data_IF_487153343340
#
_entry.id   IF_487153343340
#
_cell.length_a   1.000
_cell.length_b   1.000
_cell.length_c   1.000
_cell.angle_alpha   90.00
_cell.angle_beta   90.00
_cell.angle_gamma   90.00
#
_symmetry.space_group_name_H-M   'P 1'
#
loop_
_entity.id
_entity.type
_entity.pdbx_description
1 polymer ?
#
# COMPACT_ATOMS: atom_id res chain seq x y z
N UNK A 1 -25.48 9.97 0.29
CA UNK A 1 -24.36 10.57 -0.72
C UNK A 1 -23.83 9.80 -2.02
N UNK A 2 -23.90 10.30 -2.85
CA UNK A 2 -23.34 9.98 -4.31
C UNK A 2 -22.25 10.06 -4.70
N UNK A 3 -21.21 9.47 -5.08
CA UNK A 3 -19.75 9.58 -5.44
C UNK A 3 -20.21 9.38 -6.97
N UNK A 4 -19.45 10.74 -7.95
CA UNK A 4 -19.03 10.50 -8.97
C UNK A 4 -18.07 10.26 -9.29
N UNK A 5 -17.84 9.22 -10.30
CA UNK A 5 -16.72 8.58 -10.90
C UNK A 5 -16.76 8.68 -12.10
N UNK A 6 -15.16 9.15 -12.66
CA UNK A 6 -15.12 8.89 -14.14
C UNK A 6 -14.08 8.18 -14.39
N UNK A 7 -13.99 7.43 -15.42
CA UNK A 7 -13.02 6.14 -15.82
C UNK A 7 -12.75 6.51 -17.24
N UNK A 8 -11.46 6.86 -17.50
CA UNK A 8 -10.87 6.90 -19.17
C UNK A 8 -11.04 5.24 -19.39
N UNK A 9 -10.83 5.37 -21.22
CA UNK A 9 -11.04 4.01 -21.94
C UNK A 9 -10.04 3.56 -20.93
N UNK A 10 -10.33 1.85 -21.11
CA UNK A 10 -9.55 1.12 -20.42
C UNK A 10 -9.01 0.89 -18.95
N UNK A 11 -9.20 1.82 -18.20
CA UNK A 11 -9.40 1.94 -16.79
C UNK A 11 -9.84 1.19 -16.06
N UNK A 12 -9.31 0.56 -15.32
CA UNK A 12 -9.62 -0.58 -14.45
C UNK A 12 -9.84 0.35 -12.58
N UNK A 13 -10.60 -0.15 -12.06
CA UNK A 13 -11.23 0.36 -10.73
C UNK A 13 -11.68 -1.12 -9.82
N UNK A 14 -11.11 -1.04 -8.44
CA UNK A 14 -11.73 -1.51 -7.36
C UNK A 14 -13.30 -0.92 -6.84
N UNK A 15 -14.22 -1.48 -6.98
CA UNK A 15 -15.07 -1.02 -5.98
C UNK A 15 -15.72 -1.87 -5.50
N UNK A 16 -15.76 -2.31 -4.28
CA UNK A 16 -15.90 -3.22 -2.74
C UNK A 16 -14.95 -4.44 -3.49
N UNK A 17 -15.41 -5.60 -3.66
CA UNK A 17 -14.87 -6.73 -4.24
C UNK A 17 -14.59 -7.19 -5.95
N UNK A 18 -15.38 -6.08 -6.34
CA UNK A 18 -15.11 -6.47 -7.75
C UNK A 18 -14.04 -5.33 -8.72
N UNK A 19 -13.63 -5.98 -9.69
CA UNK A 19 -12.80 -5.22 -10.83
C UNK A 19 -13.61 -5.14 -11.41
N UNK A 20 -13.73 -3.58 -11.75
CA UNK A 20 -13.77 -2.88 -12.95
C UNK A 20 -13.11 -2.79 -13.75
N UNK A 21 -13.68 -3.25 -14.86
CA UNK A 21 -13.05 -2.94 -16.06
C UNK A 21 -13.95 -1.70 -17.62
N UNK A 22 -13.09 -0.76 -17.77
CA UNK A 22 -14.08 0.40 -18.56
C UNK A 22 -13.47 -0.24 -20.03
N UNK A 23 -14.75 -0.11 -20.94
CA UNK A 23 -14.81 -0.06 -22.25
C UNK A 23 -13.67 0.98 -23.12
N UNK A 24 -13.87 0.84 -24.43
CA UNK A 24 -13.06 1.89 -25.11
C UNK A 24 -13.84 3.41 -25.22
N UNK A 25 -14.52 3.51 -24.47
CA UNK A 25 -15.00 4.90 -24.12
C UNK A 25 -14.87 5.69 -22.86
N UNK A 26 -14.99 6.69 -22.57
CA UNK A 26 -15.16 7.36 -21.19
C UNK A 26 -16.47 6.92 -21.08
N UNK A 27 -16.40 6.48 -19.74
CA UNK A 27 -17.67 6.57 -18.77
C UNK A 27 -18.00 7.15 -17.57
N UNK A 28 -18.59 7.74 -17.14
CA UNK A 28 -19.28 8.34 -15.46
C UNK A 28 -20.80 8.06 -15.21
N UNK A 29 -20.18 7.69 -14.02
CA UNK A 29 -21.52 7.15 -12.64
C UNK A 29 -21.01 7.28 -11.89
N UNK A 30 -22.04 7.24 -11.04
CA UNK A 30 -22.62 7.40 -9.50
C UNK A 30 -22.59 6.33 -8.63
N UNK A 31 -21.92 5.77 -7.93
CA UNK A 31 -21.98 5.33 -6.74
C UNK A 31 -22.55 5.87 -5.38
N UNK A 32 -23.68 5.25 -5.27
CA UNK A 32 -24.84 5.91 -4.19
C UNK A 32 -24.97 5.67 -3.03
N UNK A 33 -23.98 4.40 -2.44
CA UNK A 33 -23.76 3.93 -1.18
C UNK A 33 -22.44 3.33 -1.12
N UNK A 34 -22.43 3.21 0.31
CA UNK A 34 -20.85 3.39 0.80
C UNK A 34 -20.24 2.06 0.66
N UNK A 35 -18.63 2.19 -0.20
CA UNK A 35 -18.34 1.11 -0.61
C UNK A 35 -17.08 1.15 -0.48
N UNK A 36 -15.78 0.30 -0.40
CA UNK A 36 -14.57 0.93 -0.46
C UNK A 36 -14.34 0.78 -2.11
N UNK A 37 -13.61 1.89 -2.48
CA UNK A 37 -13.13 2.41 -3.99
C UNK A 37 -11.36 2.38 -3.90
N UNK A 38 -10.85 1.82 -4.77
CA UNK A 38 -9.50 1.71 -5.51
C UNK A 38 -9.15 2.41 -6.91
N UNK A 39 -8.59 3.28 -7.20
CA UNK A 39 -8.44 3.52 -8.56
C UNK A 39 -6.82 2.77 -9.08
N UNK A 40 -7.18 2.47 -10.07
CA UNK A 40 -6.08 2.04 -10.72
C UNK A 40 -4.87 1.87 -10.33
N UNK A 41 -4.57 2.80 -9.81
CA UNK A 41 -2.93 3.59 -9.78
C UNK A 41 -2.69 3.27 -7.87
N UNK A 42 -3.65 2.76 -7.14
CA UNK A 42 -3.96 2.02 -5.77
C UNK A 42 -3.80 1.03 -5.65
N UNK A 43 -3.97 0.17 -6.94
CA UNK A 43 -4.20 -1.52 -6.87
C UNK A 43 -2.89 -1.66 -7.08
N UNK A 44 -2.20 -2.61 -5.98
CA UNK A 44 -1.50 -3.38 -5.63
C UNK A 44 -1.57 -4.89 -6.14
N UNK A 45 -0.69 -5.44 -7.27
CA UNK A 45 -0.94 -6.57 -7.55
C UNK A 45 0.27 -7.41 -6.73
N UNK A 46 -0.41 -8.92 -6.06
CA UNK A 46 0.45 -9.68 -5.02
C UNK A 46 1.87 -9.96 -5.63
N UNK A 47 2.02 -10.26 -6.30
CA UNK A 47 3.30 -10.16 -7.32
C UNK A 47 4.07 -9.06 -7.55
N UNK A 48 3.54 -7.78 -7.03
CA UNK A 48 4.35 -6.07 -6.83
C UNK A 48 4.69 -6.24 -5.57
N UNK A 49 4.35 -7.30 -4.06
CA UNK A 49 4.48 -6.72 -3.18
C UNK A 49 5.82 -7.72 -2.42
N UNK A 50 6.90 -7.41 -3.69
CA UNK A 50 8.32 -7.87 -3.40
C UNK A 50 8.79 -7.48 -2.61
N UNK A 51 8.69 -5.97 -1.10
CA UNK A 51 9.74 -5.84 -0.30
C UNK A 51 9.01 -5.48 1.21
N UNK A 52 9.47 -5.93 2.37
CA UNK A 52 8.32 -5.49 3.22
C UNK A 52 7.20 -4.22 3.56
N UNK A 53 8.22 -3.61 2.95
CA UNK A 53 7.38 -2.18 2.64
C UNK A 53 5.58 -2.17 2.00
N UNK A 54 6.24 -2.80 1.12
CA UNK A 54 5.25 -2.76 -0.24
C UNK A 54 4.13 -4.19 0.09
N UNK A 55 4.72 -5.24 0.73
CA UNK A 55 3.57 -6.53 1.55
C UNK A 55 2.69 -5.84 2.53
N UNK A 56 3.17 -4.55 3.49
CA UNK A 56 2.37 -4.22 4.42
C UNK A 56 1.37 -3.30 3.72
N UNK A 57 1.52 -2.75 2.68
CA UNK A 57 0.40 -1.79 1.54
C UNK A 57 -0.42 -2.81 1.15
N UNK A 58 -0.05 -3.94 0.47
CA UNK A 58 -1.06 -4.73 0.06
C UNK A 58 -2.04 -5.57 1.09
N UNK A 59 -1.44 -5.80 2.23
CA UNK A 59 -2.18 -6.24 3.16
C UNK A 59 -3.31 -5.40 4.08
N UNK A 60 -2.97 -3.61 4.01
CA UNK A 60 -4.11 -2.81 4.35
C UNK A 60 -4.61 -2.70 3.25
N UNK A 61 -4.49 -2.66 2.13
CA UNK A 61 -5.30 -2.81 0.55
C UNK A 61 -6.37 -4.24 0.82
N UNK A 62 -5.84 -5.29 1.37
CA UNK A 62 -6.70 -6.40 1.28
C UNK A 62 -7.80 -6.19 3.09
N UNK A 63 -7.23 -5.77 4.04
CA UNK A 63 -8.07 -4.87 4.95
C UNK A 63 -9.07 -4.36 4.69
N UNK A 64 -8.64 -3.46 3.51
CA UNK A 64 -9.91 -2.49 3.34
C UNK A 64 -10.90 -2.95 1.90
N UNK A 65 -10.36 -3.81 1.18
CA UNK A 65 -11.59 -4.29 0.32
C UNK A 65 -11.92 -6.02 0.39
N UNK A 66 -11.67 -6.71 1.78
CA UNK A 66 -11.90 -7.54 2.40
C UNK A 66 -12.26 -7.41 3.55
N UNK A 67 -12.80 -6.04 4.49
CA UNK A 67 -12.60 -6.54 6.08
C UNK A 67 -13.45 -8.18 6.27
N UNK A 68 -13.94 -8.67 5.99
CA UNK A 68 -14.74 -10.07 6.62
C UNK A 68 -13.60 -10.83 7.14
N UNK A 69 -12.30 -10.74 6.52
CA UNK A 69 -10.80 -11.69 6.51
C UNK A 69 -9.63 -10.69 7.34
N UNK A 70 -10.54 -9.85 7.81
CA UNK A 70 -9.15 -8.65 8.87
C UNK A 70 -8.08 -9.34 9.46
N UNK A 71 -8.78 -10.37 10.73
CA UNK A 71 -7.88 -10.88 11.55
C UNK A 71 -6.59 -11.68 10.36
N UNK A 72 -7.01 -12.39 9.89
CA UNK A 72 -6.18 -12.91 9.00
C UNK A 72 -4.85 -12.18 8.75
N UNK A 73 -5.45 -10.89 7.54
CA UNK A 73 -4.67 -9.91 7.35
C UNK A 73 -3.53 -8.85 8.17
N UNK A 74 -4.26 -8.67 9.74
CA UNK A 74 -4.15 -8.37 10.53
C UNK A 74 -2.53 -8.94 11.20
N UNK A 75 -3.05 -10.19 11.27
CA UNK A 75 -2.09 -11.39 11.75
C UNK A 75 -1.26 -11.38 11.10
N UNK A 76 -0.60 -11.12 9.81
CA UNK A 76 0.20 -11.14 8.79
C UNK A 76 1.45 -9.73 8.99
N UNK A 77 -0.02 -8.96 9.08
CA UNK A 77 1.07 -7.61 9.43
C UNK A 77 1.54 -7.30 10.58
N UNK A 78 1.28 -8.24 11.34
CA UNK A 78 1.82 -7.73 12.61
C UNK A 78 3.18 -8.20 12.50
N UNK A 79 3.24 -9.50 11.94
CA UNK A 79 4.58 -10.41 11.37
C UNK A 79 5.57 -9.96 10.66
N UNK A 80 5.07 -9.22 9.85
CA UNK A 80 6.03 -8.31 9.06
C UNK A 80 6.46 -7.10 9.25
N UNK A 81 5.70 -6.19 10.14
CA UNK A 81 6.18 -4.86 10.62
C UNK A 81 6.58 -5.28 12.17
N UNK A 82 6.85 -6.06 12.60
CA UNK A 82 7.98 -6.85 13.82
C UNK A 82 9.40 -6.93 12.69
N UNK A 83 9.26 -7.27 11.92
CA UNK A 83 10.72 -7.75 11.14
C UNK A 83 11.22 -5.93 10.40
N UNK A 84 10.13 -5.40 10.27
CA UNK A 84 10.68 -4.03 9.61
C UNK A 84 11.44 -3.54 10.73
N UNK A 85 11.03 -3.44 11.88
CA UNK A 85 10.95 -2.58 13.27
C UNK A 85 12.20 -3.07 13.53
N UNK A 86 12.77 -4.43 13.69
CA UNK A 86 14.10 -4.76 13.94
C UNK A 86 14.98 -4.61 12.83
N UNK A 87 14.73 -4.53 11.67
CA UNK A 87 15.77 -4.24 10.62
C UNK A 87 16.05 -2.90 10.85
N UNK A 88 15.14 -2.03 10.77
CA UNK A 88 15.20 -0.88 10.65
C UNK A 88 14.33 -0.20 11.80
N UNK A 89 14.72 0.31 13.10
CA UNK A 89 14.01 0.92 14.22
C UNK A 89 13.41 2.30 13.48
N UNK A 90 14.55 3.24 12.63
CA UNK A 90 13.72 4.56 12.41
C UNK A 90 12.61 4.58 11.56
N UNK A 91 11.92 3.44 11.08
CA UNK A 91 10.65 3.30 10.77
C UNK A 91 9.61 3.23 11.53
N UNK A 92 9.69 3.33 12.81
CA UNK A 92 8.76 3.17 14.39
C UNK A 92 7.70 4.27 13.76
N UNK A 93 7.96 5.17 13.57
CA UNK A 93 6.82 6.64 13.25
C UNK A 93 5.80 5.85 12.44
N UNK A 94 6.38 6.11 11.64
CA UNK A 94 5.77 5.52 9.77
C UNK A 94 5.07 4.45 10.45
N UNK A 95 5.57 3.17 10.98
CA UNK A 95 4.72 2.09 11.39
C UNK A 95 3.56 2.31 12.52
N UNK A 96 3.69 3.43 13.63
CA UNK A 96 2.75 3.60 14.23
C UNK A 96 1.62 4.39 13.96
N UNK A 97 1.68 4.70 12.78
CA UNK A 97 0.99 6.17 12.12
C UNK A 97 0.19 5.10 11.26
N UNK A 98 0.43 3.77 10.82
CA UNK A 98 -0.22 2.88 10.14
C UNK A 98 -1.12 2.34 11.21
N UNK A 99 -0.97 1.77 12.07
CA UNK A 99 -1.45 0.59 12.93
C UNK A 99 -2.64 2.21 13.80
N UNK A 100 -2.47 3.10 14.11
CA UNK A 100 -3.42 4.02 14.41
C UNK A 100 -4.47 4.33 13.49
N UNK A 101 -4.47 4.47 12.02
CA UNK A 101 -5.20 4.15 11.32
C UNK A 101 -6.33 2.69 11.12
N UNK A 102 -5.05 1.79 11.34
CA UNK A 102 -5.88 0.73 11.08
C UNK A 102 -7.08 0.35 12.38
N UNK A 103 -6.35 0.79 13.67
CA UNK A 103 -7.27 0.82 14.91
C UNK A 103 -8.45 1.39 14.61
N UNK A 104 -8.45 2.85 14.15
CA UNK A 104 -10.07 3.31 13.54
C UNK A 104 -10.60 2.88 12.43
N UNK A 105 -9.84 2.14 11.86
CA UNK A 105 -11.09 1.57 10.52
C UNK A 105 -10.65 2.65 9.76
N UNK A 106 -9.50 3.37 9.23
CA UNK A 106 -9.44 4.40 8.51
C UNK A 106 -8.29 3.69 7.32
N UNK A 107 -9.09 2.49 6.45
CA UNK A 107 -7.89 1.71 5.85
C UNK A 107 -7.45 2.32 5.26
N UNK A 108 -8.09 3.35 3.93
CA UNK A 108 -7.77 3.96 2.94
C UNK A 108 -6.83 4.85 3.76
N UNK A 109 -6.76 5.94 4.88
CA UNK A 109 -5.35 6.59 5.44
C UNK A 109 -4.17 5.49 5.50
N UNK A 110 -4.49 4.61 5.66
CA UNK A 110 -3.49 3.33 6.76
C UNK A 110 -2.81 2.98 5.09
N UNK A 111 -3.71 2.47 3.86
CA UNK A 111 -2.27 3.14 2.37
C UNK A 111 -1.87 4.04 2.47
N UNK A 112 -2.53 5.29 2.62
CA UNK A 112 -1.70 6.01 1.98
C UNK A 112 -0.16 6.14 3.26
N UNK A 113 -0.48 5.89 4.22
CA UNK A 113 0.44 6.17 5.21
C UNK A 113 1.81 4.70 4.65
N UNK A 114 1.18 3.57 4.16
CA UNK A 114 2.08 2.53 4.29
C UNK A 114 2.99 2.75 3.04
N UNK A 115 2.19 4.02 2.12
CA UNK A 115 2.79 4.62 0.64
C UNK A 115 4.55 5.11 1.55
N UNK A 116 4.08 6.27 2.32
CA UNK A 116 5.27 6.45 2.83
C UNK A 116 6.01 5.64 3.48
N UNK A 117 5.94 4.71 3.85
CA UNK A 117 6.73 3.52 4.49
C UNK A 117 7.58 2.85 2.97
N UNK A 118 6.98 2.74 1.98
CA UNK A 118 7.51 1.73 1.09
C UNK A 118 8.47 3.36 0.56
N UNK A 119 7.93 4.39 0.60
CA UNK A 119 9.17 5.29 0.17
C UNK A 119 10.57 5.64 0.69
N UNK A 120 10.43 5.24 2.17
CA UNK A 120 11.31 5.63 3.02
C UNK A 120 12.28 4.09 2.75
N UNK A 121 11.27 3.07 2.64
CA UNK A 121 12.29 1.91 2.51
C UNK A 121 13.21 1.95 1.36
N UNK A 122 12.39 3.07 0.30
CA UNK A 122 13.58 3.24 -0.98
C UNK A 122 14.54 3.94 -0.96
N UNK A 123 14.42 4.80 0.25
CA UNK A 123 15.14 5.62 0.51
C UNK A 123 16.79 4.74 1.26
N UNK A 124 16.08 4.19 2.35
CA UNK A 124 17.36 3.45 2.80
C UNK A 124 18.08 2.28 2.24
N UNK A 125 17.24 1.59 1.04
CA UNK A 125 18.07 0.88 0.17
C UNK A 125 19.19 1.51 -1.14
N UNK A 126 18.52 2.83 -1.40
CA UNK A 126 19.36 3.67 -1.70
C UNK A 126 20.28 4.12 -0.99
N UNK A 127 20.34 4.51 0.02
CA UNK A 127 21.81 4.84 1.02
C UNK A 127 22.49 3.68 1.27
N UNK A 128 22.03 2.72 1.79
CA UNK A 128 22.84 1.10 1.47
C UNK A 128 23.76 1.04 0.60
N UNK A 129 22.96 1.27 -0.70
CA UNK A 129 23.92 0.89 -2.04
C UNK A 129 24.65 1.81 -2.42
N UNK A 130 24.63 3.39 -1.99
CA UNK A 130 25.60 4.28 -1.62
C UNK A 130 26.69 4.25 -0.94
N UNK A 131 26.69 3.94 0.37
CA UNK A 131 27.87 3.70 1.42
C UNK A 131 27.87 2.50 0.99
N UNK A 132 27.73 1.29 0.14
CA UNK A 132 28.50 0.01 -0.50
C UNK A 132 29.29 0.19 -1.66
N UNK A 133 28.95 1.38 -2.72
CA UNK A 133 29.74 1.95 -3.29
C UNK A 133 30.90 2.69 -3.16
N UNK A 134 30.21 3.84 -2.23
CA UNK A 134 31.73 4.71 -1.87
C UNK A 134 32.85 3.73 -0.87
N UNK A 135 32.41 2.80 -0.51
CA UNK A 135 33.48 2.06 0.51
C UNK A 135 34.18 0.62 -0.47
N UNK A 136 33.50 0.18 -1.15
CA UNK A 136 33.97 -0.34 -2.27
C UNK A 136 34.98 0.30 -3.37
N UNK A 137 35.15 1.64 -3.50
CA UNK A 137 35.60 2.91 -4.15
C UNK A 137 36.94 2.55 -3.41
N UNK A 138 36.60 3.24 -2.26
CA UNK A 138 38.15 3.36 -1.21
C UNK A 138 38.85 2.29 -1.03
N UNK A 139 38.39 1.14 -0.90
CA UNK A 139 38.74 0.02 -0.72
C UNK A 139 39.55 -0.94 -2.39
N UNK A 140 39.48 0.03 -3.23
CA UNK A 140 40.31 -0.25 -4.80
C UNK A 140 41.15 1.19 -4.86
N UNK A 141 41.52 1.85 -4.27
CA UNK A 141 42.59 2.69 -3.94
C UNK A 141 43.29 2.44 -3.57
#
# INVERSE_FOLDING_TARGET
MSLKIRLKPNEKMLIGNAVISNGERTTEFYIENRVPILREKEIMKEDAASTPGRQVYFLVQLMYVDEENFETYHNRFWEIVRQIILAAPSTTPIITSICHEIMGRRFYQAMKEARHLIDYEQELVDAASADGETAKASESA
#
